data_IF_989607391633
#
_entry.id   IF_989607391633
#
_cell.length_a   1.000
_cell.length_b   1.000
_cell.length_c   1.000
_cell.angle_alpha   90.00
_cell.angle_beta   90.00
_cell.angle_gamma   90.00
#
_symmetry.space_group_name_H-M   'P 1'
#
loop_
_entity.id
_entity.type
_entity.pdbx_description
1 polymer ?
#
# COMPACT_ATOMS: atom_id res chain seq x y z
N UNK A 1 7.26 -72.07 16.21
CA UNK A 1 8.42 -70.93 16.21
C UNK A 1 8.11 -70.27 14.41
N UNK A 2 8.65 -69.31 14.68
CA UNK A 2 7.73 -68.50 12.90
C UNK A 2 6.93 -67.64 13.74
N UNK A 3 6.65 -66.31 13.82
CA UNK A 3 7.32 -65.35 13.21
C UNK A 3 6.24 -64.17 13.15
N UNK A 4 6.44 -63.04 14.40
CA UNK A 4 6.09 -61.97 14.88
C UNK A 4 6.78 -60.94 14.31
N UNK A 5 6.05 -60.11 13.03
CA UNK A 5 6.85 -58.88 13.26
C UNK A 5 6.06 -57.90 12.43
N UNK A 6 6.09 -56.94 13.19
CA UNK A 6 5.24 -55.28 13.44
C UNK A 6 4.82 -55.14 11.97
N UNK A 7 3.70 -54.76 11.71
CA UNK A 7 3.15 -53.76 10.92
C UNK A 7 3.19 -52.56 11.99
N UNK A 8 4.67 -51.41 11.24
CA UNK A 8 4.31 -49.76 11.94
C UNK A 8 3.15 -49.10 10.75
N UNK A 9 2.22 -49.17 11.25
CA UNK A 9 1.66 -47.90 10.83
C UNK A 9 2.06 -46.61 11.43
N UNK A 10 3.26 -46.60 9.90
CA UNK A 10 3.17 -44.60 10.18
C UNK A 10 2.20 -43.88 9.96
N UNK A 11 1.80 -42.88 11.06
CA UNK A 11 0.95 -42.15 11.01
C UNK A 11 1.60 -41.30 11.06
N UNK A 12 1.44 -40.81 9.42
CA UNK A 12 2.74 -39.67 8.98
C UNK A 12 1.27 -38.67 9.27
N UNK A 13 0.98 -38.06 10.37
CA UNK A 13 -0.15 -37.12 10.20
C UNK A 13 0.83 -35.94 9.90
N UNK A 14 -0.05 -35.13 8.91
CA UNK A 14 -0.11 -34.09 8.77
C UNK A 14 1.58 -33.36 9.10
N UNK A 15 2.17 -33.70 7.78
CA UNK A 15 2.77 -32.33 7.04
C UNK A 15 2.82 -30.97 7.33
N UNK A 16 2.23 -30.75 8.48
CA UNK A 16 1.63 -29.05 8.48
C UNK A 16 2.32 -28.53 7.73
N UNK A 17 1.42 -27.97 7.08
CA UNK A 17 1.33 -26.97 5.43
C UNK A 17 1.96 -25.58 5.76
N UNK A 18 3.03 -25.79 5.81
CA UNK A 18 4.13 -24.48 6.60
C UNK A 18 4.59 -23.40 5.56
N UNK A 19 4.08 -23.38 4.86
CA UNK A 19 4.12 -22.77 2.90
C UNK A 19 2.94 -22.03 2.61
N UNK A 20 2.34 -21.62 2.90
CA UNK A 20 0.84 -20.84 1.96
C UNK A 20 1.32 -19.35 1.35
N UNK A 21 2.41 -18.53 2.30
CA UNK A 21 2.57 -17.37 2.12
C UNK A 21 3.56 -17.29 1.46
N UNK A 22 4.04 -17.70 0.39
CA UNK A 22 5.26 -17.74 -0.83
C UNK A 22 5.56 -16.24 -0.91
N UNK A 23 6.28 -15.66 -0.72
CA UNK A 23 7.06 -14.69 -1.23
C UNK A 23 7.83 -14.38 -2.45
N UNK A 24 7.88 -15.49 -3.24
CA UNK A 24 8.14 -15.80 -4.28
C UNK A 24 7.30 -14.98 -5.84
N UNK A 25 8.08 -14.22 -6.21
CA UNK A 25 7.33 -13.65 -7.66
C UNK A 25 6.56 -12.07 -7.08
N UNK A 26 6.86 -11.84 -5.40
CA UNK A 26 5.95 -10.93 -5.27
C UNK A 26 7.21 -9.12 -5.53
N UNK A 27 6.87 -8.26 -6.32
CA UNK A 27 8.61 -7.05 -6.44
C UNK A 27 8.36 -6.57 -4.98
N UNK A 28 9.18 -6.36 -4.61
CA UNK A 28 9.09 -5.60 -3.21
C UNK A 28 8.74 -4.44 -3.21
N UNK A 29 7.95 -3.73 -2.16
CA UNK A 29 7.74 -2.38 -2.02
C UNK A 29 8.91 -1.77 -1.78
N UNK A 30 9.25 -0.79 -2.92
CA UNK A 30 10.42 0.27 -2.97
C UNK A 30 10.03 1.41 -1.55
N UNK A 31 10.87 2.06 -1.43
CA UNK A 31 11.12 2.99 -0.63
C UNK A 31 9.76 3.88 -0.92
N UNK A 32 8.79 5.21 -0.57
CA UNK A 32 8.01 5.86 -0.19
C UNK A 32 8.82 6.78 -1.49
N UNK A 33 7.70 7.95 -2.20
CA UNK A 33 8.46 9.01 -3.11
C UNK A 33 7.93 8.77 -4.48
N UNK A 34 8.65 9.22 -4.86
CA UNK A 34 7.89 9.25 -6.95
C UNK A 34 7.89 8.55 -7.54
N UNK A 35 9.12 7.43 -6.56
CA UNK A 35 9.30 6.18 -7.99
C UNK A 35 8.89 4.82 -7.07
N UNK A 36 7.80 4.99 -5.70
CA UNK A 36 6.86 4.18 -5.06
C UNK A 36 6.59 3.27 -6.17
N UNK A 37 6.30 2.06 -5.68
CA UNK A 37 5.40 0.84 -6.68
C UNK A 37 4.16 0.80 -5.72
N UNK A 38 3.77 1.62 -4.90
CA UNK A 38 3.51 1.10 -3.50
C UNK A 38 1.27 0.36 -4.35
N UNK A 39 0.81 1.49 -5.39
CA UNK A 39 -0.45 0.98 -6.17
C UNK A 39 -0.06 -0.57 -6.61
N UNK A 40 0.66 -0.71 -7.36
CA UNK A 40 1.03 -2.28 -7.72
C UNK A 40 1.62 -3.36 -6.63
N UNK A 41 2.40 -3.29 -5.97
CA UNK A 41 2.50 -4.20 -4.84
C UNK A 41 1.50 -4.31 -4.05
N UNK A 42 0.27 -3.57 -3.70
CA UNK A 42 -0.94 -3.34 -2.70
C UNK A 42 -2.03 -4.45 -3.84
N UNK A 43 -1.73 -4.14 -4.73
CA UNK A 43 -2.27 -4.65 -5.48
C UNK A 43 -2.39 -6.27 -5.67
N UNK A 44 -1.08 -7.01 -6.13
CA UNK A 44 -0.56 -8.18 -6.43
C UNK A 44 -0.51 -8.87 -4.46
N UNK A 45 -0.50 -7.73 -3.48
CA UNK A 45 -0.59 -8.60 -2.22
C UNK A 45 -1.83 -8.62 -1.70
N UNK A 46 -2.71 -7.79 -2.05
CA UNK A 46 -4.33 -8.35 -1.90
C UNK A 46 -4.75 -9.24 -2.38
N UNK A 47 -4.46 -9.34 -4.01
CA UNK A 47 -4.68 -10.65 -4.41
C UNK A 47 -4.22 -12.40 -3.98
N UNK A 48 -3.53 -11.77 -3.92
CA UNK A 48 -2.54 -13.00 -3.33
C UNK A 48 -3.23 -13.52 -1.83
N UNK A 49 -3.30 -12.50 -0.91
CA UNK A 49 -4.05 -12.83 0.42
C UNK A 49 -5.59 -13.49 -0.21
N UNK A 50 -6.10 -12.90 -0.66
CA UNK A 50 -7.50 -13.25 -0.97
C UNK A 50 -7.53 -14.25 -1.55
N UNK A 51 -7.03 -15.21 -2.40
CA UNK A 51 -6.27 -16.33 -3.19
C UNK A 51 -6.36 -17.55 -1.78
N UNK A 52 -6.04 -16.90 -0.67
CA UNK A 52 -5.49 -17.61 0.63
C UNK A 52 -6.65 -17.47 1.46
N UNK A 53 -7.60 -16.47 1.02
CA UNK A 53 -8.58 -16.09 2.32
C UNK A 53 -8.53 -15.51 3.60
N UNK A 54 -7.06 -14.98 3.51
CA UNK A 54 -6.31 -14.20 4.15
C UNK A 54 -6.55 -12.55 4.62
N UNK A 55 -7.02 -12.42 3.17
CA UNK A 55 -6.96 -10.59 2.73
C UNK A 55 -8.20 -9.63 4.32
N UNK A 56 -8.82 -10.88 5.31
CA UNK A 56 -9.90 -10.02 5.94
C UNK A 56 -8.97 -9.77 7.20
N UNK A 57 -7.55 -10.22 7.38
CA UNK A 57 -7.05 -9.90 8.52
C UNK A 57 -6.37 -8.35 8.17
N UNK A 58 -6.89 -7.90 6.86
CA UNK A 58 -6.28 -6.73 6.75
C UNK A 58 -7.20 -5.38 7.02
N UNK A 59 -8.75 -5.66 7.56
CA UNK A 59 -9.47 -4.83 8.26
C UNK A 59 -9.40 -4.65 9.60
N UNK A 60 -9.67 -3.23 10.21
CA UNK A 60 -9.46 -3.62 11.82
C UNK A 60 -10.53 -3.67 12.20
N UNK A 61 -10.43 -4.52 13.32
CA UNK A 61 -11.40 -5.92 13.61
C UNK A 61 -11.02 -5.12 15.88
N UNK A 62 -11.98 -4.63 16.35
CA UNK A 62 -12.40 -4.62 17.50
C UNK A 62 -11.42 -5.71 18.13
N UNK A 63 -10.59 -5.55 19.88
CA UNK A 63 -9.81 -6.24 19.96
C UNK A 63 -10.72 -7.51 20.76
N UNK A 64 -11.96 -7.17 21.06
CA UNK A 64 -13.11 -7.83 22.10
C UNK A 64 -13.55 -9.07 20.55
N UNK A 65 -13.27 -8.95 19.62
CA UNK A 65 -13.85 -9.56 18.15
C UNK A 65 -12.81 -10.32 17.40
N UNK A 66 -11.45 -10.32 18.29
CA UNK A 66 -10.57 -11.09 17.34
C UNK A 66 -10.28 -12.47 18.04
N UNK A 67 -10.89 -13.53 16.99
CA UNK A 67 -10.64 -14.67 17.24
C UNK A 67 -9.11 -15.31 17.48
N UNK A 68 -8.90 -16.45 17.82
CA UNK A 68 -7.72 -17.28 18.05
C UNK A 68 -7.23 -17.36 16.49
N UNK A 69 -8.18 -17.16 15.84
CA UNK A 69 -7.79 -17.75 14.53
C UNK A 69 -7.33 -16.21 13.45
N UNK A 70 -7.82 -15.27 13.89
CA UNK A 70 -7.86 -13.64 13.62
C UNK A 70 -6.55 -13.94 14.11
N UNK A 71 -5.99 -14.02 14.83
CA UNK A 71 -4.64 -13.27 15.61
C UNK A 71 -3.54 -14.00 15.31
N UNK A 72 -3.31 -15.76 15.03
CA UNK A 72 -2.59 -16.68 13.99
C UNK A 72 -2.47 -15.86 12.63
N UNK A 73 -3.39 -15.42 11.82
CA UNK A 73 -3.45 -15.19 10.54
C UNK A 73 -2.79 -13.74 10.11
N UNK A 74 -2.94 -13.01 11.37
CA UNK A 74 -2.48 -11.34 11.79
C UNK A 74 -1.21 -11.57 11.38
N UNK A 75 -0.81 -12.68 12.35
CA UNK A 75 0.56 -12.84 12.49
C UNK A 75 1.30 -13.22 11.35
N UNK A 76 0.61 -14.22 10.27
CA UNK A 76 1.38 -14.54 9.29
C UNK A 76 1.94 -13.31 8.13
N UNK A 77 0.10 -13.25 8.20
CA UNK A 77 0.18 -11.93 7.26
C UNK A 77 0.73 -10.96 7.22
N UNK A 78 1.39 -9.97 9.03
CA UNK A 78 2.37 -9.42 9.38
C UNK A 78 3.47 -9.99 9.04
N UNK A 79 4.30 -10.72 9.28
CA UNK A 79 5.45 -11.35 8.89
C UNK A 79 5.53 -11.39 7.10
N UNK A 80 4.23 -11.55 6.50
CA UNK A 80 4.68 -11.25 4.70
C UNK A 80 4.99 -10.09 4.64
N UNK A 81 3.70 -9.11 5.26
CA UNK A 81 3.96 -7.66 4.99
C UNK A 81 5.40 -7.66 5.06
N UNK A 82 6.20 -7.94 6.54
CA UNK A 82 7.39 -7.15 6.42
C UNK A 82 8.65 -7.71 5.98
N UNK A 83 8.52 -8.84 4.94
CA UNK A 83 8.97 -9.83 3.65
C UNK A 83 9.08 -9.27 2.83
N UNK A 84 8.08 -8.47 2.39
CA UNK A 84 7.65 -7.69 0.83
C UNK A 84 7.96 -6.32 0.88
N UNK A 85 8.73 -5.83 1.75
CA UNK A 85 8.82 -4.37 1.82
C UNK A 85 10.43 -4.13 1.29
N UNK A 86 10.72 -2.58 1.10
CA UNK A 86 12.09 -2.43 1.40
C UNK A 86 12.27 -1.90 2.89
N UNK A 87 13.39 -2.37 3.48
CA UNK A 87 13.88 -2.05 5.14
C UNK A 87 13.63 -0.52 5.45
N UNK A 88 13.29 0.01 4.66
CA UNK A 88 13.58 1.71 4.67
C UNK A 88 11.96 1.97 5.19
N UNK A 89 11.05 0.93 4.67
CA UNK A 89 9.46 0.72 5.24
C UNK A 89 9.23 0.18 6.71
N UNK A 90 10.25 -0.28 7.35
CA UNK A 90 10.30 -0.82 8.32
C UNK A 90 9.98 0.25 9.49
N UNK A 91 10.20 1.43 9.38
CA UNK A 91 9.86 2.17 10.02
C UNK A 91 8.38 2.77 10.47
N UNK A 92 7.75 2.49 9.43
CA UNK A 92 6.08 2.84 9.83
C UNK A 92 5.16 1.67 10.03
N UNK A 93 6.19 0.61 10.79
CA UNK A 93 5.05 -0.89 10.67
C UNK A 93 5.30 -1.58 11.64
N UNK A 94 6.95 -1.15 12.62
CA UNK A 94 7.33 -1.59 13.33
C UNK A 94 6.70 -2.05 14.52
N UNK A 95 6.12 -0.40 14.99
CA UNK A 95 5.07 -0.52 16.35
C UNK A 95 4.07 -0.82 16.40
N UNK A 96 3.45 -1.60 14.70
CA UNK A 96 2.23 -2.43 15.05
C UNK A 96 2.53 -3.93 15.74
N UNK A 97 3.45 -4.65 15.72
CA UNK A 97 4.06 -5.78 16.04
C UNK A 97 3.61 -6.82 14.73
N UNK A 98 2.07 -7.64 15.38
CA UNK A 98 1.55 -8.29 14.60
C UNK A 98 0.25 -8.15 13.84
N UNK A 99 -0.15 -7.12 14.32
CA UNK A 99 -1.47 -6.08 13.91
C UNK A 99 -1.64 -5.94 12.03
N UNK A 100 -2.10 -6.80 11.41
CA UNK A 100 -1.59 -6.37 10.05
C UNK A 100 -2.49 -5.55 9.25
N UNK A 101 -3.72 -5.08 9.90
CA UNK A 101 -4.01 -3.68 9.48
C UNK A 101 -3.93 -2.79 9.90
N UNK A 102 -3.06 -2.82 10.96
CA UNK A 102 -2.37 -1.55 11.43
C UNK A 102 -1.15 -1.40 10.24
N UNK A 103 0.24 -2.32 10.23
CA UNK A 103 0.73 -2.33 9.26
C UNK A 103 0.18 -2.11 8.05
N UNK A 104 -1.14 -2.56 7.25
CA UNK A 104 -1.29 -1.93 5.84
C UNK A 104 -1.41 -0.63 6.13
N UNK A 105 -2.44 -0.63 6.59
CA UNK A 105 -3.08 0.96 6.53
C UNK A 105 -1.64 2.55 6.98
N UNK A 106 -0.89 1.99 8.13
CA UNK A 106 0.40 3.13 8.25
C UNK A 106 1.44 2.51 6.74
N UNK A 107 1.38 1.79 5.91
CA UNK A 107 1.86 1.52 5.08
C UNK A 107 1.52 2.25 3.80
N UNK A 108 -0.21 2.03 3.05
CA UNK A 108 -0.80 3.23 2.74
C UNK A 108 -0.70 4.69 2.82
N UNK A 109 -0.72 5.37 3.98
CA UNK A 109 -0.67 6.30 4.57
C UNK A 109 1.04 7.13 4.04
N UNK A 110 1.90 6.25 4.37
CA UNK A 110 3.56 6.30 4.34
C UNK A 110 3.11 6.64 2.87
N UNK A 111 2.69 6.10 1.89
CA UNK A 111 2.86 6.01 0.48
C UNK A 111 2.15 6.57 -0.31
N UNK A 112 0.56 7.25 0.12
CA UNK A 112 -0.30 7.56 -0.39
C UNK A 112 -1.26 9.32 0.40
N UNK A 113 -0.35 10.36 -0.40
CA UNK A 113 -1.25 11.79 0.50
C UNK A 113 -2.66 11.46 0.20
N UNK A 114 -3.32 11.31 0.94
CA UNK A 114 -4.78 11.55 0.83
C UNK A 114 -5.18 13.03 1.33
N UNK A 115 -4.64 13.98 1.67
CA UNK A 115 -4.76 15.23 1.80
C UNK A 115 -5.58 15.64 0.31
N UNK A 116 -6.28 16.93 0.79
CA UNK A 116 -6.69 18.00 -0.34
C UNK A 116 -5.24 17.83 -1.09
N UNK A 117 -4.07 17.98 -0.71
CA UNK A 117 -2.73 18.64 -1.27
C UNK A 117 -2.14 17.56 -1.88
N UNK A 118 -2.02 16.14 -1.72
CA UNK A 118 -2.36 14.98 -2.94
C UNK A 118 -2.98 15.31 -3.65
N UNK A 119 -4.37 15.48 -3.87
CA UNK A 119 -5.33 15.20 -4.94
C UNK A 119 -4.97 16.46 -5.37
N UNK A 120 -4.62 17.61 -5.35
CA UNK A 120 -4.26 18.67 -5.31
C UNK A 120 -3.14 18.82 -6.69
N UNK A 121 -2.03 18.30 -5.96
CA UNK A 121 -0.67 17.92 -6.66
C UNK A 121 -0.81 16.97 -7.70
N UNK A 122 -1.37 15.81 -7.90
CA UNK A 122 -1.72 14.51 -8.90
C UNK A 122 -2.21 15.51 -9.81
N UNK A 123 -3.29 16.62 -9.67
CA UNK A 123 -4.69 16.85 -10.61
C UNK A 123 -3.53 18.16 -11.58
N UNK A 124 -2.86 19.20 -10.27
CA UNK A 124 -2.29 20.02 -11.03
C UNK A 124 -0.96 19.40 -11.95
N UNK A 125 -0.71 18.40 -11.48
CA UNK A 125 0.57 17.43 -12.58
C UNK A 125 -0.34 17.07 -14.16
N UNK A 126 -1.41 16.44 -13.79
CA UNK A 126 -2.30 16.01 -15.07
C UNK A 126 -2.75 17.32 -16.33
N UNK A 127 -3.05 18.58 -15.33
CA UNK A 127 -3.57 19.37 -16.23
C UNK A 127 -2.35 20.14 -16.98
N UNK A 128 -1.01 20.30 -16.12
CA UNK A 128 -0.12 21.57 -16.57
C UNK A 128 1.17 20.16 -17.66
N UNK A 129 0.89 19.36 -17.52
CA UNK A 129 1.55 18.36 -18.16
C UNK A 129 1.67 18.56 -19.78
N UNK A 130 2.23 18.62 -20.47
CA UNK A 130 2.50 19.62 -21.92
C UNK A 130 3.46 18.48 -22.73
N UNK A 131 3.02 18.08 -24.23
CA UNK A 131 3.95 17.12 -25.04
C UNK A 131 5.18 17.71 -24.89
N UNK A 132 6.26 17.19 -24.77
CA UNK A 132 7.79 18.04 -25.11
C UNK A 132 7.87 16.74 -25.90
N UNK A 133 8.55 17.64 -27.00
CA UNK A 133 9.13 16.73 -28.19
C UNK A 133 8.24 15.85 -28.73
N UNK A 134 8.44 15.01 -29.73
CA UNK A 134 7.68 13.97 -30.41
C UNK A 134 7.36 12.54 -29.77
N UNK A 135 7.94 12.12 -28.62
CA UNK A 135 7.51 10.87 -28.21
C UNK A 135 5.96 11.09 -27.15
N UNK A 136 4.92 10.95 -28.49
CA UNK A 136 3.38 10.88 -27.89
C UNK A 136 3.30 10.23 -27.14
N UNK A 137 3.64 8.62 -26.88
CA UNK A 137 3.80 7.38 -26.21
C UNK A 137 3.84 7.93 -24.86
N UNK A 138 5.27 7.75 -24.94
CA UNK A 138 5.90 8.38 -23.62
C UNK A 138 4.90 9.63 -22.70
N UNK A 139 4.38 10.37 -23.19
CA UNK A 139 3.83 11.73 -22.80
C UNK A 139 2.33 10.94 -22.35
N UNK A 140 1.39 10.22 -23.05
CA UNK A 140 0.28 9.27 -23.14
C UNK A 140 0.48 8.85 -21.38
N UNK A 141 1.95 7.92 -21.79
CA UNK A 141 2.19 6.71 -20.26
C UNK A 141 2.42 7.68 -19.20
N UNK A 142 2.77 8.70 -19.40
CA UNK A 142 3.44 9.47 -18.02
C UNK A 142 1.94 10.33 -17.73
N UNK A 143 1.10 10.60 -18.59
CA UNK A 143 -0.27 11.29 -17.84
C UNK A 143 -1.38 10.63 -17.08
N UNK A 144 -1.42 9.05 -17.89
CA UNK A 144 -1.96 7.81 -17.54
C UNK A 144 -1.60 7.68 -15.60
N UNK A 145 -0.05 7.88 -15.36
CA UNK A 145 0.22 7.36 -14.24
C UNK A 145 0.33 8.36 -13.15
N UNK A 146 -0.13 9.89 -13.90
CA UNK A 146 -1.05 11.14 -13.01
C UNK A 146 -2.08 11.19 -12.60
N UNK A 147 -2.85 10.24 -13.85
CA UNK A 147 -4.32 9.56 -13.71
C UNK A 147 -4.86 8.97 -12.71
N UNK A 148 -4.05 7.82 -12.71
CA UNK A 148 -3.95 6.43 -11.91
C UNK A 148 -3.87 6.65 -10.07
N UNK A 149 -2.66 7.51 -10.16
CA UNK A 149 -2.14 8.14 -8.81
C UNK A 149 -3.14 9.13 -8.48
N UNK A 150 -4.36 9.89 -9.17
CA UNK A 150 -5.29 10.91 -8.59
C UNK A 150 -6.35 9.79 -8.33
N UNK A 151 -6.81 9.08 -8.81
CA UNK A 151 -7.37 8.04 -8.92
C UNK A 151 -7.28 7.56 -7.58
N UNK A 152 -6.38 6.93 -7.37
CA UNK A 152 -5.93 5.95 -6.39
C UNK A 152 -6.41 6.77 -4.79
N UNK A 153 -6.34 8.54 -4.66
CA UNK A 153 -6.16 9.09 -4.04
C UNK A 153 -7.92 10.10 -3.53
N UNK A 154 -9.04 9.56 -4.23
CA UNK A 154 -10.16 10.09 -4.56
C UNK A 154 -10.80 8.68 -4.04
N UNK A 155 -11.44 8.64 -2.91
CA UNK A 155 -12.56 7.61 -2.74
C UNK A 155 -14.02 8.66 -1.89
N UNK A 156 -15.00 7.59 -1.55
CA UNK A 156 -15.96 7.96 -1.20
C UNK A 156 -16.24 9.30 0.21
N UNK A 157 -15.14 9.09 0.84
CA UNK A 157 -14.46 9.74 2.33
C UNK A 157 -14.22 10.86 2.02
N UNK A 158 -13.30 11.12 0.71
CA UNK A 158 -11.91 11.89 0.67
C UNK A 158 -12.59 12.17 -0.83
N UNK A 159 -13.65 12.52 -1.44
CA UNK A 159 -13.47 13.10 -2.99
C UNK A 159 -12.78 14.06 -3.20
N UNK A 160 -12.71 14.39 -4.63
CA UNK A 160 -11.98 15.77 -5.14
C UNK A 160 -13.25 16.68 -5.22
N UNK A 161 -13.03 17.58 -4.82
CA UNK A 161 -13.78 19.03 -4.00
C UNK A 161 -13.84 19.94 -5.48
N UNK A 162 -14.94 20.60 -5.53
CA UNK A 162 -14.71 22.42 -6.22
C UNK A 162 -13.84 22.73 -5.42
N UNK A 163 -13.27 23.32 -4.25
CA UNK A 163 -12.25 23.90 -3.71
C UNK A 163 -10.85 22.99 -4.32
N UNK A 164 -10.41 21.75 -4.37
CA UNK A 164 -9.37 21.38 -4.49
C UNK A 164 -9.02 21.56 -6.22
N UNK A 165 -10.07 21.81 -7.30
CA UNK A 165 -10.02 22.15 -8.39
C UNK A 165 -9.88 23.82 -8.52
N UNK A 166 -10.61 24.56 -7.82
CA UNK A 166 -10.72 25.87 -7.43
C UNK A 166 -8.75 26.84 -7.10
N UNK A 167 -8.63 25.70 -6.13
CA UNK A 167 -7.18 26.11 -5.17
C UNK A 167 -6.46 25.55 -6.33
N UNK A 168 -6.25 24.33 -6.93
CA UNK A 168 -5.02 23.57 -8.51
C UNK A 168 -4.99 24.76 -9.05
N UNK A 169 -6.28 25.10 -9.85
CA UNK A 169 -6.31 26.33 -10.95
C UNK A 169 -5.15 27.79 -10.57
N UNK A 170 -5.81 27.64 -9.41
CA UNK A 170 -5.21 28.87 -8.63
C UNK A 170 -3.78 28.99 -8.67
N UNK A 171 -3.33 28.38 -7.73
CA UNK A 171 -1.92 27.34 -7.74
C UNK A 171 -1.55 27.39 -9.51
N UNK A 172 -2.02 26.56 -10.54
CA UNK A 172 -1.17 27.12 -11.43
C UNK A 172 -1.27 27.98 -12.45
N UNK A 173 -2.31 29.01 -11.90
CA UNK A 173 -2.41 30.37 -12.66
C UNK A 173 -0.92 31.38 -12.13
N UNK A 174 -0.69 30.65 -11.56
CA UNK A 174 1.00 31.85 -10.42
C UNK A 174 1.77 31.42 -11.33
N UNK A 175 2.61 32.49 -11.70
CA UNK A 175 4.42 32.57 -12.34
C UNK A 175 5.15 31.71 -11.20
N UNK A 176 5.95 31.31 -11.42
CA UNK A 176 7.12 30.90 -11.04
C UNK A 176 7.86 31.47 -10.01
N UNK A 177 7.66 32.36 -10.03
CA UNK A 177 7.93 33.54 -9.33
C UNK A 177 7.50 33.75 -7.98
N UNK A 178 6.01 33.71 -7.58
CA UNK A 178 5.41 33.27 -6.71
C UNK A 178 5.08 32.02 -5.67
N UNK A 179 6.04 30.96 -6.72
CA UNK A 179 5.61 29.00 -5.71
C UNK A 179 6.67 29.16 -4.57
N UNK A 180 7.38 29.96 -4.74
CA UNK A 180 8.41 29.50 -3.51
C UNK A 180 8.22 30.18 -2.15
N UNK A 181 7.11 31.36 -2.59
CA UNK A 181 6.63 32.22 -1.44
C UNK A 181 5.14 31.69 -0.84
N UNK A 182 4.67 30.86 -1.13
CA UNK A 182 3.01 30.23 -0.63
C UNK A 182 3.78 29.12 0.84
N UNK A 183 3.29 29.78 2.16
CA UNK A 183 3.52 28.57 3.07
C UNK A 183 2.58 26.84 2.51
N UNK A 184 3.32 26.46 2.47
CA UNK A 184 2.51 25.07 2.25
C UNK A 184 1.44 24.88 3.64
N UNK A 185 -0.08 24.18 3.63
CA UNK A 185 -0.83 24.37 4.60
C UNK A 185 -0.02 24.01 5.81
N UNK A 186 0.18 24.16 6.62
CA UNK A 186 1.06 23.44 7.68
C UNK A 186 0.03 22.89 8.33
N UNK A 187 0.27 21.17 8.34
CA UNK A 187 -0.28 20.08 9.15
C UNK A 187 0.59 18.90 9.39
N UNK A 188 1.73 19.61 10.70
CA UNK A 188 2.86 18.79 11.47
C UNK A 188 3.52 18.47 10.91
N UNK A 189 4.83 19.06 10.34
CA UNK A 189 5.85 18.30 10.58
C UNK A 189 6.77 18.74 12.13
N UNK A 190 5.87 18.03 13.21
CA UNK A 190 6.11 17.87 14.56
C UNK A 190 5.75 16.19 15.08
N UNK A 191 6.35 15.18 14.83
CA UNK A 191 5.89 14.23 15.60
C UNK A 191 7.14 12.99 15.23
N UNK A 192 8.00 12.77 16.36
CA UNK A 192 9.12 12.21 16.41
C UNK A 192 9.61 10.87 15.53
#
# INVERSE_FOLDING_TARGET
>A
MSGKLSTSVDSNVDANDTSSLKVSGIVQLKSQGSESNYLDWSFVVLLHLQSLNLAYVLNTVAVEDRTAAYLRDSVAVSSFIARTIHPSNLRFIRAHGSDAAAMWSSLSEAHQDFSSGGRMHWLRKLVVSRLVGDDIEAHIESMAVCAERLNSLVTVDKPLTPDDIYSTALLTSLTDDWLPSLPLPQNEYQSF
#
